data_IF_542125984196
#
_entry.id   IF_542125984196
#
_cell.length_a   1.000
_cell.length_b   1.000
_cell.length_c   1.000
_cell.angle_alpha   90.00
_cell.angle_beta   90.00
_cell.angle_gamma   90.00
#
_symmetry.space_group_name_H-M   'P 1'
#
loop_
_entity.id
_entity.type
_entity.pdbx_description
1 polymer ?
#
# COMPACT_ATOMS: atom_id res chain seq x y z
N UNK A 1 12.97 7.89 35.24
CA UNK A 1 11.42 7.51 34.87
C UNK A 1 11.98 7.66 33.31
N UNK A 2 11.76 6.84 32.34
CA UNK A 2 11.33 7.24 30.78
C UNK A 2 10.12 7.45 30.81
N UNK A 3 9.41 8.20 30.37
CA UNK A 3 8.16 8.76 30.14
C UNK A 3 7.76 7.86 28.89
N UNK A 4 6.47 7.15 29.76
CA UNK A 4 5.46 6.43 28.60
C UNK A 4 5.14 6.77 27.71
N UNK A 5 5.99 6.75 26.21
CA UNK A 5 4.97 7.25 25.42
C UNK A 5 3.60 7.38 25.12
N UNK A 6 3.36 8.59 24.73
CA UNK A 6 1.89 9.26 24.71
C UNK A 6 1.20 8.69 23.47
N UNK A 7 -0.19 8.56 24.22
CA UNK A 7 -1.38 7.44 23.05
C UNK A 7 -1.08 7.81 21.94
N UNK A 8 -1.60 6.84 21.00
CA UNK A 8 -1.88 7.26 20.10
C UNK A 8 -3.16 8.27 19.27
N UNK A 9 -3.12 8.68 18.41
CA UNK A 9 -4.11 9.69 18.38
C UNK A 9 -5.26 8.67 17.74
N UNK A 10 -6.42 9.32 17.25
CA UNK A 10 -7.63 8.71 17.39
C UNK A 10 -7.09 8.09 15.76
N UNK A 11 -6.82 8.78 14.52
CA UNK A 11 -6.46 8.24 13.62
C UNK A 11 -5.26 7.35 13.65
N UNK A 12 -4.53 7.18 14.31
CA UNK A 12 -3.14 6.43 14.73
C UNK A 12 -4.17 4.52 15.22
N UNK A 13 -5.09 5.20 15.89
CA UNK A 13 -5.86 3.81 16.52
C UNK A 13 -6.46 3.15 15.15
N UNK A 14 -6.64 3.77 14.46
CA UNK A 14 -7.80 3.83 13.30
C UNK A 14 -6.77 3.11 12.22
N UNK A 15 -5.54 3.24 12.21
CA UNK A 15 -4.66 3.09 10.79
C UNK A 15 -3.92 1.55 11.68
N UNK A 16 -4.11 1.02 13.04
CA UNK A 16 -3.64 -0.20 13.41
C UNK A 16 -4.95 -0.79 13.61
N UNK A 17 -5.79 -0.79 13.94
CA UNK A 17 -6.83 -1.73 13.56
C UNK A 17 -7.36 -2.09 11.53
N UNK A 18 -7.29 -0.87 10.68
CA UNK A 18 -7.59 -1.33 9.92
C UNK A 18 -6.46 -2.22 9.09
N UNK A 19 -5.33 -1.29 8.74
CA UNK A 19 -3.88 -1.97 8.51
C UNK A 19 -2.97 -1.90 9.93
N UNK A 20 -2.72 -2.93 10.56
CA UNK A 20 -1.48 -3.33 11.41
C UNK A 20 -0.71 -3.68 10.74
N UNK A 21 -0.21 -3.71 9.40
CA UNK A 21 1.23 -4.10 9.02
C UNK A 21 1.80 -2.99 8.44
N UNK A 22 1.21 -2.17 7.97
CA UNK A 22 1.35 -0.69 7.21
C UNK A 22 1.69 0.05 8.22
N UNK A 23 0.55 0.10 9.76
CA UNK A 23 1.18 0.89 10.74
C UNK A 23 2.11 0.29 11.67
N UNK A 24 2.89 -1.13 11.31
CA UNK A 24 3.59 -1.47 11.98
C UNK A 24 4.97 -0.92 11.12
N UNK A 25 5.19 -0.97 9.78
CA UNK A 25 5.72 -0.36 9.59
C UNK A 25 6.47 1.25 9.18
N UNK A 26 5.58 1.77 9.71
CA UNK A 26 5.14 3.45 10.14
C UNK A 26 5.78 3.60 11.35
N UNK A 27 5.64 2.75 12.20
CA UNK A 27 6.32 2.93 13.35
C UNK A 27 8.24 2.79 13.69
N UNK A 28 8.86 2.67 12.11
CA UNK A 28 9.85 2.66 12.18
C UNK A 28 10.38 4.11 11.36
N UNK A 29 9.46 4.97 11.09
CA UNK A 29 9.37 6.47 10.60
C UNK A 29 10.18 7.38 11.45
N UNK A 30 10.49 8.09 11.10
CA UNK A 30 11.36 9.18 12.66
C UNK A 30 10.07 10.11 12.86
N UNK A 31 10.07 9.77 13.91
CA UNK A 31 9.01 10.55 14.83
C UNK A 31 8.66 12.02 14.51
N UNK A 32 8.77 12.71 14.26
CA UNK A 32 8.44 14.24 13.83
C UNK A 32 7.12 14.08 12.77
N UNK A 33 7.34 12.90 11.68
CA UNK A 33 6.69 12.83 10.64
C UNK A 33 5.62 11.17 10.55
N UNK A 34 6.20 10.07 11.61
CA UNK A 34 5.31 9.39 12.05
C UNK A 34 3.76 9.69 12.24
N UNK A 35 3.08 10.68 12.55
CA UNK A 35 2.06 10.83 12.49
C UNK A 35 0.72 11.12 11.18
N UNK A 36 2.14 11.71 10.62
CA UNK A 36 1.58 12.18 9.30
C UNK A 36 1.40 10.98 8.09
N UNK A 37 1.62 9.90 8.12
CA UNK A 37 1.77 8.66 7.76
C UNK A 37 0.87 8.12 8.02
N UNK A 38 0.56 7.90 9.28
CA UNK A 38 -0.93 7.39 9.65
C UNK A 38 -2.14 8.12 10.08
N UNK A 39 -2.40 9.10 9.19
CA UNK A 39 -3.00 9.92 8.64
C UNK A 39 -3.59 9.74 7.25
N UNK A 40 -2.56 9.71 6.73
CA UNK A 40 -2.48 8.82 5.17
C UNK A 40 -3.11 7.26 5.09
N UNK A 41 -2.59 6.78 6.11
CA UNK A 41 -3.00 5.10 6.18
C UNK A 41 -4.54 5.20 6.63
N UNK A 42 -5.45 6.47 7.67
CA UNK A 42 -6.20 6.20 8.33
C UNK A 42 -7.41 6.89 7.18
N UNK A 43 -6.68 7.97 6.44
CA UNK A 43 -7.65 8.10 4.97
C UNK A 43 -7.46 7.20 4.19
N UNK A 44 -6.96 6.40 3.74
CA UNK A 44 -6.88 5.65 2.61
C UNK A 44 -7.70 4.12 3.30
N UNK A 45 -7.98 4.28 4.73
CA UNK A 45 -9.12 2.93 5.02
C UNK A 45 -10.35 3.63 5.12
N UNK A 46 -10.24 4.37 5.32
CA UNK A 46 -11.70 5.60 5.24
C UNK A 46 -12.22 5.19 3.61
N UNK A 47 -11.55 5.92 3.10
CA UNK A 47 -11.96 5.88 1.18
C UNK A 47 -11.68 4.21 0.70
N UNK A 48 -10.86 3.39 1.43
CA UNK A 48 -11.45 2.12 0.65
C UNK A 48 -12.77 1.02 1.39
N UNK A 49 -13.17 1.53 2.65
CA UNK A 49 -14.18 1.27 2.89
C UNK A 49 -15.19 1.82 2.62
N UNK A 50 -15.72 2.69 1.68
CA UNK A 50 -16.61 3.41 0.63
C UNK A 50 -17.67 2.07 0.65
N UNK A 51 -16.99 1.14 -0.96
CA UNK A 51 -17.43 0.48 -1.47
C UNK A 51 -18.17 -0.57 -0.56
N UNK A 52 -17.53 -1.51 0.67
CA UNK A 52 -18.64 -1.95 1.40
C UNK A 52 -19.06 -1.67 2.61
N UNK A 53 -19.26 -0.20 2.52
CA UNK A 53 -20.65 0.38 3.53
C UNK A 53 -21.65 0.75 2.68
N UNK A 54 -21.87 0.72 1.48
CA UNK A 54 -23.23 1.05 0.96
C UNK A 54 -23.45 -0.16 0.20
N UNK A 55 -25.32 -0.44 -0.18
CA UNK A 55 -25.53 -1.23 -0.81
C UNK A 55 -26.05 -0.73 -2.35
N UNK A 56 -25.93 0.77 -2.65
CA UNK A 56 -26.50 1.36 -4.21
C UNK A 56 -25.33 1.73 -4.40
N UNK A 57 -24.35 1.37 -5.72
CA UNK A 57 -23.33 2.36 -6.06
C UNK A 57 -23.28 3.56 -5.98
N UNK A 58 -24.47 4.13 -6.50
CA UNK A 58 -24.34 5.86 -6.59
C UNK A 58 -24.29 6.38 -5.15
N UNK A 59 -24.33 5.87 -3.68
CA UNK A 59 -23.95 6.69 -2.58
C UNK A 59 -22.24 6.53 -2.42
N UNK A 60 -21.66 5.30 -3.22
CA UNK A 60 -20.58 5.00 -3.23
C UNK A 60 -20.21 6.03 -3.98
N UNK A 61 -20.39 6.50 -5.58
CA UNK A 61 -20.27 7.42 -6.60
C UNK A 61 -20.01 8.88 -5.49
N UNK A 62 -21.26 9.23 -4.72
CA UNK A 62 -21.15 10.34 -4.46
C UNK A 62 -20.18 10.71 -2.85
N UNK A 63 -20.01 9.73 -2.11
CA UNK A 63 -19.27 9.47 -0.95
C UNK A 63 -17.71 9.53 -1.95
N UNK A 64 -16.84 9.05 -2.81
CA UNK A 64 -16.31 9.15 -3.33
C UNK A 64 -16.09 10.70 -4.17
N UNK A 65 -16.87 11.24 -4.71
CA UNK A 65 -16.88 12.81 -4.88
C UNK A 65 -16.64 13.62 -3.85
N UNK A 66 -17.12 13.46 -3.25
CA UNK A 66 -17.19 14.30 -1.87
C UNK A 66 -15.45 14.20 -1.36
N UNK A 67 -15.10 13.10 -1.35
CA UNK A 67 -13.62 12.68 -1.12
C UNK A 67 -12.82 13.72 -2.14
N UNK A 68 -13.08 13.55 -3.56
CA UNK A 68 -12.31 14.51 -4.48
C UNK A 68 -12.37 16.34 -4.20
N UNK A 69 -13.82 16.41 -4.17
CA UNK A 69 -14.08 17.91 -3.90
C UNK A 69 -13.30 17.87 -2.58
N UNK A 70 -13.32 17.29 -1.52
CA UNK A 70 -12.60 17.43 -0.39
C UNK A 70 -10.92 18.05 -0.22
N UNK A 71 -10.11 17.02 -0.97
CA UNK A 71 -8.93 16.89 -1.29
C UNK A 71 -8.78 17.65 -2.50
N UNK A 72 -9.24 18.44 -3.12
CA UNK A 72 -9.07 19.67 -4.14
C UNK A 72 -9.39 20.67 -3.16
N UNK A 73 -10.18 21.03 -2.19
CA UNK A 73 -10.57 22.41 -1.95
C UNK A 73 -9.46 22.63 -0.35
N UNK A 74 -8.78 21.28 0.24
CA UNK A 74 -7.66 21.35 1.78
C UNK A 74 -6.57 22.18 1.06
N UNK A 75 -5.91 22.99 1.77
CA UNK A 75 -4.65 23.85 1.77
C UNK A 75 -5.20 25.24 0.65
N UNK A 76 -6.07 25.97 0.21
CA UNK A 76 -6.64 26.44 -0.48
C UNK A 76 -7.16 27.86 0.27
N UNK A 77 -6.74 27.88 1.73
CA UNK A 77 -7.02 28.79 2.14
C UNK A 77 -8.90 28.58 3.15
N UNK A 78 -9.43 27.82 2.37
CA UNK A 78 -10.88 27.03 3.01
C UNK A 78 -10.27 26.28 3.91
N UNK A 79 -11.48 26.54 4.93
CA UNK A 79 -11.77 25.84 6.12
C UNK A 79 -11.85 24.50 6.23
N UNK A 80 -11.59 23.51 6.81
CA UNK A 80 -11.35 21.92 6.94
C UNK A 80 -12.90 21.63 7.14
N UNK A 81 -13.62 20.51 6.75
CA UNK A 81 -14.64 20.24 6.56
C UNK A 81 -15.28 19.93 8.28
N UNK A 82 -15.41 20.22 9.31
CA UNK A 82 -15.91 19.72 10.23
C UNK A 82 -16.73 18.55 10.37
N UNK A 83 -16.05 17.74 11.78
CA UNK A 83 -16.48 16.75 11.97
C UNK A 83 -16.07 15.16 11.29
N UNK A 84 -15.10 15.79 10.16
CA UNK A 84 -14.38 14.52 9.20
C UNK A 84 -12.34 14.45 9.97
N UNK A 85 -12.00 13.72 11.21
CA UNK A 85 -10.78 13.86 11.14
C UNK A 85 -9.94 13.33 10.41
N UNK A 86 -10.14 12.98 9.56
CA UNK A 86 -9.31 12.31 8.64
C UNK A 86 -8.79 13.91 7.04
N UNK A 87 -10.23 14.34 7.09
CA UNK A 87 -10.15 15.43 6.57
C UNK A 87 -9.39 16.99 7.03
N UNK A 88 -9.94 16.78 8.43
CA UNK A 88 -9.24 17.99 9.65
C UNK A 88 -7.50 17.64 9.50
N UNK A 89 -7.54 16.41 9.40
CA UNK A 89 -5.95 16.07 9.33
C UNK A 89 -5.17 16.31 7.82
N UNK A 90 -5.67 15.99 7.12
CA UNK A 90 -4.98 16.29 5.79
C UNK A 90 -4.92 17.56 5.49
N UNK A 91 -5.49 18.68 6.28
CA UNK A 91 -5.77 19.96 6.00
C UNK A 91 -4.40 20.77 6.72
N UNK A 92 -4.43 20.25 7.97
CA UNK A 92 -3.37 20.78 8.85
C UNK A 92 -2.06 19.93 8.17
N UNK A 93 -2.23 19.20 7.61
CA UNK A 93 -0.82 18.86 7.09
C UNK A 93 -0.46 19.37 5.77
N UNK A 94 -1.47 19.89 4.94
CA UNK A 94 -1.34 20.41 3.86
C UNK A 94 -0.86 22.19 4.34
N UNK A 95 -1.89 22.71 5.13
CA UNK A 95 -1.18 24.13 5.91
C UNK A 95 0.25 24.14 6.53
N UNK A 96 0.84 22.88 6.97
CA UNK A 96 2.47 23.22 7.39
C UNK A 96 3.33 22.37 6.02
N UNK A 97 2.46 22.57 4.63
CA UNK A 97 3.23 22.41 4.29
C UNK A 97 4.14 20.69 3.42
N UNK A 98 3.39 19.86 4.71
CA UNK A 98 3.84 18.16 4.85
C UNK A 98 3.16 17.76 3.35
N UNK A 99 2.15 18.20 2.95
CA UNK A 99 1.66 17.17 2.22
C UNK A 99 0.27 18.12 1.11
N UNK A 100 0.75 17.78 -0.23
CA UNK A 100 -0.78 17.88 -1.01
C UNK A 100 -1.27 17.21 -1.00
N UNK A 101 -3.00 17.68 -0.94
CA UNK A 101 -3.95 16.59 -0.61
C UNK A 101 -4.68 16.41 -1.57
N UNK A 102 -4.53 16.95 -2.98
CA UNK A 102 -4.64 16.76 -4.25
C UNK A 102 -3.83 15.50 -5.16
N UNK A 103 -2.68 15.01 -4.18
CA UNK A 103 -2.12 13.80 -4.61
C UNK A 103 -2.45 12.78 -4.10
N UNK A 104 -4.08 13.12 -3.50
CA UNK A 104 -5.05 11.82 -3.20
C UNK A 104 -5.93 11.38 -4.02
N UNK A 105 -6.18 12.50 -4.94
CA UNK A 105 -6.92 12.39 -5.82
C UNK A 105 -6.96 10.86 -6.86
N UNK A 106 -5.82 10.58 -7.21
CA UNK A 106 -5.57 9.34 -8.17
C UNK A 106 -5.75 8.23 -7.76
N UNK A 107 -5.77 7.72 -6.45
CA UNK A 107 -6.08 6.95 -5.32
C UNK A 107 -7.14 6.84 -5.18
N UNK A 108 -8.22 7.94 -4.82
CA UNK A 108 -9.84 8.05 -4.94
C UNK A 108 -10.43 7.71 -5.71
N UNK A 109 -9.81 8.52 -6.77
CA UNK A 109 -10.53 8.08 -8.33
C UNK A 109 -10.32 6.51 -9.00
N UNK A 110 -9.29 5.55 -8.76
CA UNK A 110 -9.40 4.18 -8.23
C UNK A 110 -9.90 3.48 -7.88
N UNK A 111 -10.74 4.14 -6.80
CA UNK A 111 -11.32 3.49 -6.05
C UNK A 111 -13.36 3.13 -6.50
N UNK A 112 -13.31 4.05 -7.47
CA UNK A 112 -14.90 3.97 -8.06
C UNK A 112 -14.94 2.44 -8.63
N UNK A 113 -13.81 1.44 -9.24
CA UNK A 113 -13.74 0.43 -9.32
C UNK A 113 -14.34 -0.64 -8.18
N UNK A 114 -14.03 -0.30 -6.99
CA UNK A 114 -14.61 -1.07 -5.87
C UNK A 114 -16.32 -1.45 -5.86
N UNK A 115 -16.48 -0.59 -6.39
CA UNK A 115 -18.04 -0.53 -6.66
C UNK A 115 -18.37 -1.30 -7.50
N UNK A 116 -17.77 -1.78 -8.51
CA UNK A 116 -18.48 -3.12 -9.43
C UNK A 116 -17.83 -4.83 -9.11
N UNK A 117 -18.75 -5.64 -9.17
CA UNK A 117 -18.90 -6.50 -8.27
C UNK A 117 -17.63 -7.59 -8.88
N UNK A 118 -17.11 -7.04 -10.44
CA UNK A 118 -16.16 -8.06 -11.26
C UNK A 118 -15.04 -6.62 -12.06
N UNK A 119 -14.45 -5.98 -11.23
CA UNK A 119 -13.97 -4.53 -12.03
C UNK A 119 -12.41 -5.31 -12.62
N UNK A 120 -12.03 -6.19 -12.71
CA UNK A 120 -10.93 -6.18 -13.53
C UNK A 120 -10.78 -7.13 -14.59
N UNK A 121 -11.04 -6.56 -16.13
CA UNK A 121 -11.05 -7.27 -16.61
C UNK A 121 -9.53 -8.23 -17.32
N UNK A 122 -8.63 -7.90 -17.24
CA UNK A 122 -7.52 -8.15 -17.53
C UNK A 122 -6.57 -8.04 -15.73
N UNK A 123 -5.41 -9.04 -16.36
CA UNK A 123 -3.75 -8.29 -15.18
C UNK A 123 -3.75 -7.37 -15.24
N UNK A 124 -3.61 -6.51 -16.20
CA UNK A 124 -3.13 -5.05 -16.10
C UNK A 124 -4.07 -4.32 -15.89
N UNK A 125 -5.15 -4.66 -15.54
CA UNK A 125 -6.31 -3.32 -15.40
C UNK A 125 -6.20 -3.86 -13.51
N UNK A 126 -5.60 -5.24 -13.18
CA UNK A 126 -5.78 -4.94 -11.70
C UNK A 126 -4.14 -4.54 -11.18
N UNK A 127 -3.50 -4.77 -12.22
CA UNK A 127 -1.61 -4.38 -11.97
C UNK A 127 -2.13 -2.28 -11.36
N UNK A 128 -2.72 -1.74 -12.92
CA UNK A 128 -3.00 -0.65 -12.59
C UNK A 128 -3.89 -0.09 -11.61
N UNK A 129 -4.83 -0.84 -11.18
CA UNK A 129 -5.79 -0.44 -9.86
C UNK A 129 -4.82 -0.53 -8.42
N UNK A 130 -4.21 -1.53 -8.51
CA UNK A 130 -2.83 -2.05 -7.23
C UNK A 130 -2.06 -0.56 -7.45
N UNK A 131 -1.48 -0.38 -8.27
CA UNK A 131 -0.57 0.73 -8.65
C UNK A 131 -1.00 2.34 -8.28
N UNK A 132 -2.32 2.31 -8.91
CA UNK A 132 -3.36 3.68 -8.45
C UNK A 132 -3.18 3.91 -7.16
N UNK A 133 -3.36 2.70 -6.00
CA UNK A 133 -3.91 2.92 -4.79
C UNK A 133 -2.87 2.38 -4.06
N UNK A 134 -2.15 1.17 -3.77
CA UNK A 134 -1.50 0.89 -2.93
C UNK A 134 -0.14 1.44 -3.04
N UNK A 135 0.46 1.89 -4.22
CA UNK A 135 1.45 2.39 -4.97
C UNK A 135 1.67 3.67 -4.52
N UNK A 136 0.78 4.32 -5.09
CA UNK A 136 0.59 5.66 -4.28
C UNK A 136 0.59 6.09 -2.68
N UNK A 137 -0.38 5.19 -2.10
CA UNK A 137 -0.16 5.72 -0.94
C UNK A 137 1.54 5.12 -0.10
N UNK A 138 2.30 4.46 -0.67
CA UNK A 138 3.01 3.91 -0.48
C UNK A 138 4.61 5.58 -0.89
N UNK A 139 4.31 6.06 -1.88
CA UNK A 139 4.80 6.77 -2.79
C UNK A 139 4.75 8.38 -1.78
N UNK A 140 3.46 8.71 -1.15
CA UNK A 140 2.89 9.56 -0.71
C UNK A 140 3.37 10.20 0.99
N UNK A 141 3.33 8.34 1.46
CA UNK A 141 4.50 8.42 2.57
C UNK A 141 6.26 8.49 2.44
N UNK A 142 6.68 8.26 1.55
CA UNK A 142 7.94 8.39 1.03
C UNK A 142 7.71 10.19 0.80
N UNK A 143 7.09 10.47 0.24
CA UNK A 143 7.23 12.30 -0.21
C UNK A 143 7.26 13.01 1.23
N UNK A 144 5.92 12.45 2.29
CA UNK A 144 5.56 13.14 3.38
C UNK A 144 7.21 12.90 4.66
N UNK A 145 7.72 11.68 4.82
CA UNK A 145 8.97 11.52 5.58
C UNK A 145 10.00 11.98 4.90
N UNK A 146 9.58 12.34 3.42
CA UNK A 146 10.69 12.93 3.36
C UNK A 146 10.83 14.95 3.51
N UNK A 147 9.75 15.16 3.35
CA UNK A 147 9.14 16.35 3.70
C UNK A 147 9.18 17.53 2.45
N UNK A 148 9.27 16.78 1.58
CA UNK A 148 9.03 17.77 -0.26
C UNK A 148 7.62 17.40 -0.85
N UNK A 149 6.79 17.83 -1.10
CA UNK A 149 5.86 17.90 -2.45
C UNK A 149 6.26 16.58 -2.97
N UNK A 150 7.45 16.64 -3.80
CA UNK A 150 7.85 15.31 -4.36
C UNK A 150 9.42 14.83 -3.85
N UNK A 151 8.58 13.58 -3.94
CA UNK A 151 9.93 12.70 -3.56
C UNK A 151 11.07 12.45 -5.09
N UNK A 152 12.33 12.39 -5.14
CA UNK A 152 13.23 11.76 -6.22
C UNK A 152 12.41 10.31 -6.40
N UNK A 153 12.45 10.55 -8.15
CA UNK A 153 11.92 9.73 -8.94
C UNK A 153 12.30 8.46 -8.68
N UNK A 154 13.65 8.20 -8.03
CA UNK A 154 14.04 6.66 -7.53
C UNK A 154 13.31 6.06 -6.98
N UNK A 155 13.28 7.16 -5.68
CA UNK A 155 12.38 6.95 -4.27
C UNK A 155 10.96 6.48 -4.62
N UNK A 156 10.38 7.83 -5.35
CA UNK A 156 9.06 7.38 -5.77
C UNK A 156 8.76 5.83 -6.31
N UNK A 157 9.43 6.04 -7.26
CA UNK A 157 9.28 4.78 -8.21
C UNK A 157 9.35 2.93 -6.95
N UNK A 158 10.70 3.26 -6.45
CA UNK A 158 10.71 1.99 -5.51
C UNK A 158 9.55 1.88 -4.43
N UNK A 159 9.01 3.08 -3.85
CA UNK A 159 8.36 2.97 -2.95
C UNK A 159 6.94 2.54 -3.23
N UNK A 160 6.48 3.04 -4.55
CA UNK A 160 5.31 2.35 -5.63
C UNK A 160 5.07 1.24 -5.92
N UNK A 161 6.45 0.64 -6.46
CA UNK A 161 6.68 -0.64 -6.68
C UNK A 161 6.36 -1.11 -5.32
N UNK A 162 7.11 -1.62 -4.27
CA UNK A 162 6.64 -2.29 -2.83
C UNK A 162 4.78 -2.01 -2.55
N UNK A 163 4.62 -0.84 -2.76
CA UNK A 163 3.12 -0.56 -2.51
C UNK A 163 2.13 -1.50 -3.79
N UNK A 164 2.75 -1.48 -4.99
CA UNK A 164 1.91 -2.12 -5.64
C UNK A 164 1.71 -3.43 -5.64
N UNK A 165 3.31 -4.19 -5.23
CA UNK A 165 2.93 -5.68 -5.02
C UNK A 165 2.52 -5.97 -3.40
N UNK A 166 2.41 -5.28 -2.35
CA UNK A 166 1.94 -5.27 -1.50
C UNK A 166 -0.01 -5.28 -1.54
N UNK A 167 -0.38 -4.36 -2.42
CA UNK A 167 -1.62 -4.19 -3.08
C UNK A 167 -2.22 -5.23 -3.68
N UNK A 168 -1.91 -5.93 -4.10
CA UNK A 168 -1.88 -7.37 -5.20
C UNK A 168 -1.92 -8.75 -4.09
N UNK A 169 -0.75 -7.99 -3.24
CA UNK A 169 -1.04 -9.52 -2.24
C UNK A 169 -2.16 -9.49 -1.30
N UNK A 170 -2.60 -8.11 -0.67
CA UNK A 170 -3.92 -7.81 -0.11
C UNK A 170 -5.14 -8.54 -1.05
N UNK A 171 -5.52 -7.89 -2.40
CA UNK A 171 -6.13 -8.53 -3.17
C UNK A 171 -6.28 -10.14 -2.74
N UNK A 172 -5.50 -10.44 -3.28
CA UNK A 172 -4.90 -12.32 -3.23
C UNK A 172 -5.54 -12.90 -1.93
N UNK A 173 -5.71 -11.94 -0.37
CA UNK A 173 -5.73 -12.76 0.63
C UNK A 173 -6.88 -12.16 0.86
N UNK A 174 -7.75 -10.92 0.22
CA UNK A 174 -9.04 -10.39 0.28
C UNK A 174 -10.37 -11.80 -0.62
N UNK A 175 -9.11 -12.16 -1.48
CA UNK A 175 -10.31 -12.92 -2.35
C UNK A 175 -11.37 -13.87 -2.13
N UNK A 176 -11.43 -14.58 -1.14
CA UNK A 176 -11.84 -15.66 -0.27
C UNK A 176 -13.07 -14.81 0.05
N UNK A 177 -12.76 -14.13 1.49
CA UNK A 177 -13.72 -12.54 1.98
C UNK A 177 -14.59 -12.13 1.13
N UNK A 178 -14.24 -11.62 -0.66
CA UNK A 178 -15.09 -11.19 -0.88
C UNK A 178 -15.48 -11.72 -1.84
N UNK A 179 -15.04 -12.79 -2.37
CA UNK A 179 -15.87 -13.89 -2.89
C UNK A 179 -17.42 -14.60 -2.09
N UNK A 180 -17.36 -14.57 -0.73
CA UNK A 180 -18.82 -14.94 -0.26
C UNK A 180 -19.58 -13.96 0.14
N UNK A 181 -18.80 -12.43 -0.72
CA UNK A 181 -19.91 -11.07 -0.73
C UNK A 181 -20.35 -11.34 -1.81
N UNK A 182 -20.00 -12.45 -3.13
CA UNK A 182 -20.33 -12.01 -4.15
C UNK A 182 -19.50 -11.67 -4.95
N UNK A 183 -18.32 -10.76 -4.90
CA UNK A 183 -17.04 -9.44 -5.40
C UNK A 183 -16.15 -10.69 -5.89
N UNK A 184 -15.63 -10.64 -7.33
CA UNK A 184 -14.69 -10.71 -7.53
C UNK A 184 -13.45 -9.83 -7.73
N UNK A 185 -12.26 -9.77 -7.20
CA UNK A 185 -11.46 -8.89 -6.92
C UNK A 185 -9.90 -9.67 -8.37
N UNK A 186 -10.19 -10.68 -8.37
CA UNK A 186 -9.31 -11.36 -9.41
C UNK A 186 -9.45 -10.83 -10.89
N UNK A 187 -8.77 -11.01 -11.88
CA UNK A 187 -9.44 -10.74 -13.30
C UNK A 187 -9.93 -11.79 -13.86
N UNK A 188 -11.53 -11.14 -14.76
CA UNK A 188 -11.96 -12.15 -15.20
C UNK A 188 -11.72 -13.04 -16.40
N UNK A 189 -10.72 -12.50 -17.01
CA UNK A 189 -10.14 -13.33 -18.12
C UNK A 189 -9.04 -14.18 -17.29
N UNK A 190 -8.65 -14.50 -16.69
CA UNK A 190 -8.16 -15.40 -15.31
C UNK A 190 -9.22 -16.44 -15.02
N UNK A 191 -10.03 -15.89 -14.87
CA UNK A 191 -10.93 -16.92 -14.02
C UNK A 191 -11.82 -17.71 -15.15
N UNK A 192 -11.51 -17.23 -16.24
CA UNK A 192 -12.10 -17.60 -17.41
C UNK A 192 -11.13 -19.01 -17.67
N UNK A 193 -10.07 -18.24 -18.00
CA UNK A 193 -9.18 -19.48 -18.43
C UNK A 193 -8.96 -20.56 -17.95
N UNK A 194 -8.97 -20.87 -16.30
CA UNK A 194 -9.79 -21.83 -15.45
C UNK A 194 -10.53 -22.15 -15.23
N UNK A 195 -11.47 -21.76 -16.05
CA UNK A 195 -13.07 -22.55 -16.10
C UNK A 195 -13.97 -21.96 -15.01
N UNK A 196 -13.39 -20.66 -14.11
CA UNK A 196 -14.52 -20.57 -12.95
C UNK A 196 -15.16 -19.24 -13.47
N UNK A 197 -16.29 -19.19 -13.48
CA UNK A 197 -17.19 -18.12 -13.56
C UNK A 197 -17.32 -17.27 -11.93
N UNK A 198 -17.31 -16.00 -12.14
CA UNK A 198 -17.46 -14.84 -11.23
C UNK A 198 -18.55 -15.43 -9.89
N UNK A 199 -19.47 -15.62 -10.73
CA UNK A 199 -20.94 -15.71 -9.40
C UNK A 199 -20.66 -17.27 -8.91
N UNK A 200 -19.86 -18.32 -8.87
CA UNK A 200 -19.20 -19.35 -8.12
C UNK A 200 -17.94 -19.23 -7.34
N UNK A 201 -17.13 -18.03 -6.87
CA UNK A 201 -15.99 -18.00 -6.35
C UNK A 201 -16.47 -17.87 -5.02
N UNK A 202 -17.54 -17.83 -4.20
CA UNK A 202 -18.15 -18.15 -2.89
C UNK A 202 -17.83 -19.93 -2.80
N UNK A 203 -18.20 -20.62 -3.59
CA UNK A 203 -17.20 -22.18 -3.82
C UNK A 203 -16.17 -22.38 -3.67
N UNK A 204 -15.71 -23.11 -2.51
CA UNK A 204 -14.09 -23.79 -2.15
C UNK A 204 -13.74 -24.23 -3.66
N UNK A 205 -14.49 -25.04 -3.85
CA UNK A 205 -13.88 -25.83 -5.57
C UNK A 205 -13.28 -24.97 -6.56
N UNK A 206 -14.12 -23.64 -6.54
CA UNK A 206 -13.76 -22.92 -7.83
C UNK A 206 -12.74 -21.96 -7.12
N UNK A 207 -12.88 -21.51 -5.59
CA UNK A 207 -11.10 -21.06 -5.06
C UNK A 207 -9.87 -21.95 -5.33
N UNK A 208 -9.83 -22.98 -5.49
CA UNK A 208 -9.08 -23.93 -5.67
C UNK A 208 -8.59 -23.77 -6.81
N UNK A 209 -9.66 -24.23 -8.09
CA UNK A 209 -9.12 -24.18 -9.54
C UNK A 209 -8.73 -22.69 -9.99
N UNK A 210 -8.44 -21.55 -9.35
CA UNK A 210 -7.77 -20.45 -9.28
C UNK A 210 -6.13 -20.57 -8.41
N UNK A 211 -5.45 -21.65 -8.46
CA UNK A 211 -4.12 -22.02 -8.24
C UNK A 211 -2.86 -21.10 -9.19
N UNK A 212 -3.56 -21.54 -10.10
CA UNK A 212 -2.60 -21.28 -11.61
C UNK A 212 -2.26 -19.86 -11.41
N UNK A 213 -4.16 -19.37 -11.63
CA UNK A 213 -3.89 -17.53 -11.40
C UNK A 213 -3.26 -17.07 -10.15
N UNK A 214 -3.47 -17.76 -9.11
CA UNK A 214 -2.54 -17.39 -7.67
C UNK A 214 -1.05 -17.84 -8.13
N UNK A 215 -0.86 -18.57 -8.43
CA UNK A 215 0.85 -18.58 -9.16
C UNK A 215 1.11 -17.54 -9.71
N UNK A 216 0.40 -17.46 -10.65
CA UNK A 216 0.62 -16.16 -12.07
C UNK A 216 0.80 -14.73 -11.18
N UNK A 217 -0.04 -14.53 -10.38
CA UNK A 217 0.22 -13.03 -9.69
C UNK A 217 1.22 -13.56 -8.50
N UNK A 218 1.61 -14.18 -7.72
CA UNK A 218 2.36 -14.44 -7.29
C UNK A 218 4.41 -14.20 -7.83
N UNK A 219 3.98 -14.87 -9.04
CA UNK A 219 5.45 -14.24 -9.85
C UNK A 219 5.76 -13.29 -10.04
N UNK A 220 4.64 -12.23 -10.79
CA UNK A 220 5.05 -10.67 -10.93
C UNK A 220 5.15 -10.13 -9.72
N UNK A 221 4.50 -10.46 -8.42
CA UNK A 221 4.76 -9.74 -6.57
C UNK A 221 6.12 -10.05 -6.84
N UNK A 222 6.58 -11.04 -6.73
CA UNK A 222 8.13 -11.36 -6.79
C UNK A 222 9.05 -11.02 -7.69
N UNK A 223 8.77 -10.73 -8.55
CA UNK A 223 9.40 -9.56 -10.01
C UNK A 223 9.25 -8.61 -9.01
N UNK A 224 8.44 -8.22 -8.97
CA UNK A 224 7.91 -6.48 -8.74
C UNK A 224 8.98 -6.21 -7.60
N UNK A 225 8.67 -7.27 -6.25
CA UNK A 225 9.77 -6.71 -5.12
C UNK A 225 10.96 -7.05 -5.40
N UNK A 226 11.38 -8.19 -6.40
CA UNK A 226 13.02 -7.81 -7.02
C UNK A 226 13.58 -6.76 -7.64
N UNK A 227 12.65 -6.52 -8.45
CA UNK A 227 13.15 -5.04 -9.12
C UNK A 227 13.57 -3.62 -7.70
N UNK A 228 12.05 -4.64 -7.42
CA UNK A 228 12.95 -2.41 -5.91
C UNK A 228 13.77 -3.27 -4.63
N UNK A 229 14.13 -4.49 -4.50
CA UNK A 229 15.43 -4.64 -3.39
C UNK A 229 16.41 -4.63 -4.32
N UNK A 230 16.53 -4.54 -5.86
CA UNK A 230 17.69 -4.13 -6.46
C UNK A 230 18.00 -2.71 -6.15
N UNK A 231 17.08 -2.25 -6.38
CA UNK A 231 16.83 -0.25 -6.34
C UNK A 231 16.97 0.27 -4.94
N UNK A 232 16.82 -0.64 -3.99
CA UNK A 232 16.41 0.38 -2.66
C UNK A 232 17.92 1.02 -1.94
N UNK A 233 19.15 0.92 -2.80
CA UNK A 233 19.73 1.77 -2.36
C UNK A 233 19.60 2.87 -2.54
N UNK A 234 19.10 3.77 -3.58
CA UNK A 234 18.13 4.67 -3.47
C UNK A 234 17.70 5.60 -2.58
N UNK A 235 16.88 4.54 -1.84
CA UNK A 235 16.09 5.00 -0.85
C UNK A 235 16.86 5.41 0.48
N UNK A 236 16.87 6.45 0.97
CA UNK A 236 17.20 6.89 2.24
C UNK A 236 16.98 6.65 3.31
N UNK A 237 17.78 6.04 4.63
CA UNK A 237 16.79 5.60 5.67
C UNK A 237 15.77 6.55 6.57
N UNK A 238 15.47 7.18 6.43
CA UNK A 238 14.86 8.79 7.04
C UNK A 238 13.30 8.06 6.19
N UNK A 239 12.92 7.62 5.06
CA UNK A 239 11.86 7.85 4.39
C UNK A 239 11.84 6.18 3.97
N UNK A 240 12.64 5.21 4.36
CA UNK A 240 12.54 3.54 3.99
C UNK A 240 11.41 2.84 4.69
N UNK A 241 10.88 3.75 5.59
CA UNK A 241 9.41 2.72 6.36
C UNK A 241 8.50 2.11 5.49
N UNK A 242 8.21 2.86 4.25
CA UNK A 242 7.11 2.07 3.41
C UNK A 242 7.69 0.44 3.16
N UNK A 243 9.16 0.42 3.14
CA UNK A 243 9.90 -0.13 1.90
C UNK A 243 10.08 -2.01 2.81
N UNK A 244 9.68 -1.67 4.12
CA UNK A 244 9.30 -2.73 5.20
C UNK A 244 8.44 -4.09 5.34
N UNK A 245 7.86 -3.29 4.09
CA UNK A 245 6.34 -4.10 3.48
C UNK A 245 6.86 -5.22 2.88
N UNK A 246 8.14 -5.29 1.95
CA UNK A 246 9.09 -6.50 1.44
C UNK A 246 9.34 -7.44 2.60
N UNK A 247 9.46 -7.08 4.15
CA UNK A 247 10.17 -8.30 5.13
C UNK A 247 8.62 -8.73 5.10
N UNK A 248 7.45 -8.36 4.60
CA UNK A 248 6.20 -8.95 5.20
C UNK A 248 5.66 -9.40 4.40
N UNK A 249 6.11 -9.25 3.12
CA UNK A 249 5.47 -10.35 1.59
C UNK A 249 6.11 -11.35 1.65
N UNK A 250 7.24 -11.59 1.98
CA UNK A 250 7.82 -12.96 1.84
C UNK A 250 7.19 -14.03 2.28
N UNK A 251 7.03 -13.77 3.63
CA UNK A 251 6.20 -15.54 4.50
C UNK A 251 4.66 -15.06 3.90
N UNK A 252 3.74 -14.42 3.46
CA UNK A 252 2.97 -14.71 2.70
C UNK A 252 3.07 -15.22 1.57
N UNK A 253 4.06 -14.85 1.15
CA UNK A 253 4.17 -15.87 -0.53
C UNK A 253 4.62 -17.01 -0.31
N UNK A 254 5.51 -17.16 0.77
CA UNK A 254 6.03 -18.86 1.35
C UNK A 254 4.71 -19.66 1.78
N UNK A 255 3.61 -18.75 2.23
CA UNK A 255 2.84 -19.43 2.70
C UNK A 255 1.75 -20.34 1.56
N UNK A 256 1.45 -19.20 0.56
CA UNK A 256 0.70 -19.11 -0.94
C UNK A 256 1.30 -20.54 -1.48
N UNK A 257 2.91 -20.60 -1.53
CA UNK A 257 3.40 -21.86 -1.85
C UNK A 257 3.12 -23.09 -1.11
N UNK A 258 3.17 -23.27 0.24
CA UNK A 258 3.22 -24.56 1.11
C UNK A 258 1.76 -24.77 0.74
N UNK A 259 1.27 -24.07 0.61
CA UNK A 259 -0.75 -24.50 0.05
C UNK A 259 -1.14 -24.97 -1.47
N UNK A 260 0.16 -24.76 -2.14
CA UNK A 260 -0.09 -25.39 -3.98
C UNK A 260 -0.79 -24.20 -4.57
N UNK A 261 -1.05 -22.64 -3.74
CA UNK A 261 -1.67 -21.69 -4.39
C UNK A 261 -2.95 -21.64 -3.81
N UNK A 262 -3.61 -22.73 -2.87
CA UNK A 262 -5.04 -23.05 -2.93
C UNK A 262 -5.80 -21.85 -2.30
N UNK A 263 -6.26 -20.92 -2.75
CA UNK A 263 -7.26 -19.74 -2.40
C UNK A 263 -8.45 -20.47 -1.02
N UNK A 264 -9.26 -21.40 -1.00
CA UNK A 264 -9.66 -21.76 -0.50
C UNK A 264 -8.80 -22.04 0.85
N UNK A 265 -7.91 -22.19 0.89
CA UNK A 265 -7.14 -23.05 2.34
C UNK A 265 -6.95 -22.46 3.53
N UNK A 266 -7.35 -22.92 4.68
CA UNK A 266 -7.92 -21.84 5.46
C UNK A 266 -6.48 -21.27 6.71
N UNK A 267 -5.26 -22.45 6.46
CA UNK A 267 -3.67 -21.61 7.04
C UNK A 267 -4.04 -19.92 6.24
N UNK A 268 -4.45 -19.67 5.16
CA UNK A 268 -4.22 -18.11 4.64
C UNK A 268 -4.36 -17.37 4.92
N UNK A 269 -5.97 -17.56 6.22
CA UNK A 269 -6.62 -16.90 7.03
C UNK A 269 -6.33 -15.82 8.10
N UNK A 270 -4.52 -16.65 8.39
CA UNK A 270 -4.17 -16.38 9.76
C UNK A 270 -3.33 -15.31 9.86
N UNK A 271 -3.47 -14.40 10.16
CA UNK A 271 -2.33 -12.95 10.21
C UNK A 271 -1.23 -13.68 10.95
N UNK A 272 0.15 -13.63 10.31
CA UNK A 272 1.32 -14.34 11.32
C UNK A 272 1.68 -11.90 11.88
N UNK A 273 1.56 -12.47 13.49
CA UNK A 273 2.20 -10.95 14.13
C UNK A 273 4.13 -11.49 13.82
N UNK A 274 4.78 -10.01 13.10
CA UNK A 274 5.71 -10.78 13.14
C UNK A 274 6.89 -9.23 13.30
N UNK A 275 6.56 -8.79 14.93
CA UNK A 275 7.53 -7.48 14.73
C UNK A 275 9.01 -7.57 15.04
N UNK A 276 9.37 -9.37 15.01
CA UNK A 276 11.30 -9.00 15.23
C UNK A 276 11.00 -9.36 13.34
N UNK A 277 11.06 -9.53 12.68
CA UNK A 277 11.08 -9.84 10.69
C UNK A 277 11.44 -8.19 10.66
N UNK A 278 10.13 -7.56 11.30
CA UNK A 278 10.71 -5.85 10.76
C UNK A 278 11.44 -5.17 11.56
N UNK A 279 11.80 -5.40 12.54
CA UNK A 279 12.95 -4.81 13.77
C UNK A 279 14.12 -5.64 12.75
N UNK A 280 14.49 -6.31 12.56
CA UNK A 280 15.57 -7.23 11.70
C UNK A 280 15.84 -6.11 10.26
N UNK A 281 14.79 -6.25 9.46
CA UNK A 281 14.73 -5.22 8.18
C UNK A 281 14.92 -4.00 8.30
N UNK A 282 14.36 -3.31 9.25
CA UNK A 282 14.98 -1.59 9.36
C UNK A 282 16.96 -1.78 10.09
N UNK A 283 17.09 -2.72 10.76
CA UNK A 283 18.18 -2.87 10.82
C UNK A 283 19.68 -3.07 9.97
N UNK A 284 18.76 -3.64 9.21
CA UNK A 284 19.70 -3.74 7.56
C UNK A 284 19.55 -3.11 6.83
N UNK A 285 18.54 -2.32 6.67
CA UNK A 285 18.07 -1.00 6.10
C UNK A 285 19.63 0.24 6.75
N UNK A 286 19.41 0.07 8.02
CA UNK A 286 20.60 1.17 8.77
C UNK A 286 21.92 0.73 8.58
N UNK A 287 22.12 -0.58 8.65
CA UNK A 287 23.45 -0.86 8.08
C UNK A 287 23.77 -0.68 6.80
N UNK A 288 23.08 -1.19 5.65
CA UNK A 288 23.04 -0.82 4.41
C UNK A 288 23.78 1.06 4.14
N UNK A 289 22.65 1.53 4.46
CA UNK A 289 23.43 3.32 4.58
C UNK A 289 24.33 3.77 4.68
N UNK A 290 25.06 3.30 6.21
CA UNK A 290 26.14 3.66 7.51
C UNK A 290 27.32 2.79 6.04
N UNK A 291 27.06 1.48 5.20
CA UNK A 291 28.71 1.33 4.57
C UNK A 291 28.49 1.90 3.24
N UNK A 292 27.13 2.14 2.74
CA UNK A 292 27.37 2.99 1.48
C UNK A 292 27.86 4.41 1.12
N UNK A 293 27.79 4.96 2.54
CA UNK A 293 28.58 6.36 2.57
C UNK A 293 30.04 5.99 2.45
N UNK A 294 30.59 4.39 3.06
CA UNK A 294 32.42 4.50 2.72
C UNK A 294 32.87 3.80 1.44
N UNK A 295 32.15 3.79 0.54
CA UNK A 295 32.39 3.96 -0.86
C UNK A 295 33.62 5.16 -1.27
N UNK A 296 34.86 4.81 -1.06
CA UNK A 296 35.60 5.84 -2.35
C UNK A 296 34.95 6.23 -3.33
N UNK A 297 35.15 7.33 -3.11
CA UNK A 297 34.83 7.94 -4.79
C UNK A 297 35.99 7.87 -5.65
N UNK A 298 36.66 6.89 -6.08
CA UNK A 298 37.61 6.67 -7.11
C UNK A 298 37.01 6.93 -8.31
N UNK A 299 37.19 7.88 -9.51
CA UNK A 299 38.12 9.08 -9.00
C UNK A 299 38.06 9.93 -10.40
N UNK A 300 38.37 10.96 -9.63
CA UNK A 300 38.50 12.46 -10.63
C UNK A 300 39.91 12.75 -10.55
N UNK A 301 40.84 12.21 -11.46
CA UNK A 301 41.98 12.89 -11.60
C UNK A 301 42.82 11.75 -12.64
N UNK A 302 42.52 13.28 -14.04
CA UNK A 302 44.11 13.47 -14.78
C UNK A 302 44.91 12.41 -15.50
N UNK A 303 44.67 12.30 -16.66
CA UNK A 303 45.97 13.09 -17.37
C UNK A 303 45.99 12.25 -18.94
N UNK A 304 45.97 13.40 -19.99
CA UNK A 304 45.96 12.82 -20.94
C UNK A 304 45.31 14.43 -21.93
N UNK A 305 46.21 15.37 -22.10
CA UNK A 305 46.28 16.27 -23.24
C UNK A 305 47.95 16.97 -22.97
N UNK A 306 48.55 17.67 -23.66
CA UNK A 306 47.84 17.18 -25.55
C UNK A 306 49.36 15.93 -26.18
#
# INVERSE_FOLDING_TARGET
>A
MPSSPPPLSALARQALEEDPERFQCALFAPRPRREAVMVLLAVNASVARIAPSVTEPVLGQMRLRWWLDTVASLGQGERAPSGHPGAEALHELACQGVLDPTALAPMIEARAADLEPSPFPTQDALGTYARATAGTLSDLSVRVLGGAREAPPEVARVAARVGTAWGLLGLLRATRALAAEGRCVLPVDDLARAGVAPTDLSQPPALRALAPVCRALVERIQDTLAQARAEAHHVPTPVAAPLLLTALADPFVRRLRSTGFDLADPALAARPARPARLAAAALGQRWRSRHASLSPANGQQNQGLP
#
